data_IF_632627567989
#
_entry.id   IF_632627567989
#
_cell.length_a   1.000
_cell.length_b   1.000
_cell.length_c   1.000
_cell.angle_alpha   90.00
_cell.angle_beta   90.00
_cell.angle_gamma   90.00
#
_symmetry.space_group_name_H-M   'P 1'
#
loop_
_entity.id
_entity.type
_entity.pdbx_description
1 polymer ?
#
# COMPACT_ATOMS: atom_id res chain seq x y z
N UNK A 1 -20.37 12.16 -37.04
CA UNK A 1 -20.30 10.44 -37.14
C UNK A 1 -19.23 9.54 -37.54
N UNK A 2 -17.97 10.04 -38.20
CA UNK A 2 -16.76 9.01 -37.72
C UNK A 2 -15.86 8.91 -36.02
N UNK A 3 -16.10 9.99 -35.13
CA UNK A 3 -15.88 9.80 -34.03
C UNK A 3 -16.32 8.73 -33.39
N UNK A 4 -17.57 8.38 -33.54
CA UNK A 4 -18.45 7.33 -32.95
C UNK A 4 -18.19 6.25 -33.35
N UNK A 5 -17.71 6.00 -34.05
CA UNK A 5 -17.65 4.27 -34.99
C UNK A 5 -16.11 4.55 -34.68
N UNK A 6 -15.61 4.91 -34.18
CA UNK A 6 -14.10 4.43 -33.48
C UNK A 6 -14.27 3.90 -32.06
N UNK A 7 -14.81 4.74 -31.47
CA UNK A 7 -15.20 4.68 -29.71
C UNK A 7 -15.93 3.39 -30.00
N UNK A 8 -16.80 2.96 -30.69
CA UNK A 8 -17.78 1.59 -30.78
C UNK A 8 -16.71 0.83 -31.06
N UNK A 9 -15.67 0.87 -31.74
CA UNK A 9 -14.81 -0.24 -31.99
C UNK A 9 -13.81 -0.75 -31.09
N UNK A 10 -13.39 0.51 -30.17
CA UNK A 10 -12.23 0.60 -28.90
C UNK A 10 -13.32 -0.65 -27.98
N UNK A 11 -14.37 -0.15 -27.30
CA UNK A 11 -15.31 -0.72 -26.77
C UNK A 11 -15.15 -2.40 -26.91
N UNK A 12 -15.65 -2.64 -27.98
CA UNK A 12 -15.68 -3.89 -28.84
C UNK A 12 -14.57 -4.85 -28.29
N UNK A 13 -13.19 -4.45 -28.89
CA UNK A 13 -11.96 -4.54 -28.57
C UNK A 13 -11.53 -4.99 -26.91
N UNK A 14 -12.35 -4.07 -26.21
CA UNK A 14 -11.80 -4.17 -24.68
C UNK A 14 -12.71 -5.19 -24.34
N UNK A 15 -13.62 -5.52 -24.65
CA UNK A 15 -14.78 -6.48 -23.74
C UNK A 15 -14.30 -7.81 -24.70
N UNK A 16 -13.54 -8.17 -26.00
CA UNK A 16 -13.39 -9.28 -26.00
C UNK A 16 -11.85 -9.27 -25.16
N UNK A 17 -11.32 -8.53 -24.97
CA UNK A 17 -9.95 -8.46 -24.54
C UNK A 17 -10.30 -9.08 -22.74
N UNK A 18 -10.83 -8.33 -22.12
CA UNK A 18 -11.32 -8.90 -20.90
C UNK A 18 -11.66 -9.91 -20.89
N UNK A 19 -12.75 -10.97 -21.70
CA UNK A 19 -13.07 -11.78 -21.95
C UNK A 19 -12.36 -13.06 -21.81
N UNK A 20 -11.11 -12.55 -22.25
CA UNK A 20 -9.96 -13.58 -22.14
C UNK A 20 -8.99 -13.65 -21.02
N UNK A 21 -9.21 -12.47 -20.93
CA UNK A 21 -8.36 -12.16 -19.30
C UNK A 21 -9.33 -13.07 -17.87
N UNK A 22 -10.60 -12.85 -18.48
CA UNK A 22 -11.42 -13.61 -17.26
C UNK A 22 -11.88 -15.35 -17.13
N UNK A 23 -11.11 -15.88 -18.23
CA UNK A 23 -11.55 -17.59 -18.61
C UNK A 23 -11.22 -18.35 -17.59
N UNK A 24 -11.24 -18.07 -16.74
CA UNK A 24 -11.44 -18.78 -15.00
C UNK A 24 -11.88 -18.38 -14.28
N UNK A 25 -12.91 -17.21 -14.24
CA UNK A 25 -14.11 -16.97 -13.58
C UNK A 25 -15.25 -17.66 -13.81
N UNK A 26 -15.86 -17.90 -13.10
CA UNK A 26 -17.54 -18.39 -12.98
C UNK A 26 -18.05 -17.14 -14.23
N UNK A 27 -19.41 -17.52 -15.38
CA UNK A 27 -19.71 -17.13 -16.14
C UNK A 27 -20.92 -15.77 -15.62
N UNK A 28 -21.37 -15.88 -14.85
CA UNK A 28 -22.01 -15.45 -13.87
C UNK A 28 -21.65 -13.85 -13.53
N UNK A 29 -20.24 -13.83 -13.14
CA UNK A 29 -19.24 -12.87 -13.07
C UNK A 29 -18.77 -12.14 -14.32
N UNK A 30 -18.60 -12.75 -15.17
CA UNK A 30 -18.70 -12.37 -16.85
C UNK A 30 -18.76 -10.19 -16.90
N UNK A 31 -20.52 -10.22 -16.45
CA UNK A 31 -21.06 -8.84 -17.17
C UNK A 31 -20.10 -7.80 -15.82
N UNK A 32 -19.67 -8.35 -15.02
CA UNK A 32 -19.22 -6.97 -13.85
C UNK A 32 -17.90 -6.56 -13.97
N UNK A 33 -17.13 -7.93 -14.82
CA UNK A 33 -15.96 -7.62 -14.85
C UNK A 33 -16.01 -6.41 -16.48
N UNK A 34 -16.77 -6.49 -17.69
CA UNK A 34 -16.90 -5.91 -18.67
C UNK A 34 -17.32 -4.30 -18.18
N UNK A 35 -18.38 -4.42 -16.98
CA UNK A 35 -18.87 -2.99 -16.23
C UNK A 35 -17.47 -2.67 -16.01
N UNK A 36 -16.66 -2.70 -15.41
CA UNK A 36 -15.57 -2.59 -14.78
C UNK A 36 -14.58 -2.09 -15.88
N UNK A 37 -14.18 -3.22 -16.64
CA UNK A 37 -12.99 -2.66 -17.85
C UNK A 37 -13.60 -1.10 -18.33
N UNK A 38 -15.37 -0.99 -18.35
CA UNK A 38 -16.11 0.05 -19.23
C UNK A 38 -15.57 1.02 -18.41
N UNK A 39 -15.74 0.57 -17.33
CA UNK A 39 -15.50 1.88 -15.96
C UNK A 39 -14.09 2.77 -16.71
N UNK A 40 -13.34 2.10 -16.38
CA UNK A 40 -11.76 2.26 -16.53
C UNK A 40 -11.51 2.89 -17.78
N UNK A 41 -12.20 2.59 -19.16
CA UNK A 41 -12.05 3.25 -20.14
C UNK A 41 -12.56 4.81 -19.98
N UNK A 42 -13.65 4.77 -19.66
CA UNK A 42 -14.03 6.41 -19.27
C UNK A 42 -13.42 6.74 -18.39
N UNK A 43 -12.78 6.28 -17.75
CA UNK A 43 -11.55 7.38 -16.74
C UNK A 43 -10.70 7.85 -16.73
N UNK A 44 -9.94 6.79 -18.00
CA UNK A 44 -8.87 7.25 -19.03
C UNK A 44 -8.68 8.25 -19.65
N UNK A 45 -10.35 8.38 -20.30
CA UNK A 45 -10.47 9.46 -21.39
C UNK A 45 -10.41 10.93 -20.36
N UNK A 46 -10.68 10.72 -19.01
CA UNK A 46 -11.14 12.27 -18.04
C UNK A 46 -10.08 12.61 -17.88
N UNK A 47 -8.79 11.72 -17.01
CA UNK A 47 -8.07 11.97 -16.01
C UNK A 47 -6.54 11.36 -16.62
N UNK A 48 -5.45 12.04 -16.26
CA UNK A 48 -4.24 11.94 -16.48
C UNK A 48 -3.36 11.30 -15.78
N UNK A 49 -2.46 11.11 -15.82
CA UNK A 49 -2.00 9.47 -15.46
C UNK A 49 -1.53 9.62 -14.13
N UNK A 50 -1.54 10.34 -12.47
CA UNK A 50 -1.53 10.00 -11.34
C UNK A 50 -2.71 10.12 -11.19
N UNK A 51 -3.43 11.04 -11.75
CA UNK A 51 -5.34 10.81 -11.24
C UNK A 51 -5.74 9.84 -11.41
N UNK A 52 -5.35 9.54 -12.60
CA UNK A 52 -5.75 8.31 -13.25
C UNK A 52 -6.25 7.08 -12.50
N UNK A 53 -4.69 6.67 -11.82
CA UNK A 53 -3.90 5.83 -10.91
C UNK A 53 -4.99 5.38 -9.70
N UNK A 54 -5.30 6.71 -9.14
CA UNK A 54 -6.16 6.76 -7.82
C UNK A 54 -7.36 6.31 -8.13
N UNK A 55 -8.29 6.79 -9.12
CA UNK A 55 -9.15 6.52 -9.49
C UNK A 55 -9.44 5.23 -9.98
N UNK A 56 -8.56 4.41 -10.19
CA UNK A 56 -8.47 3.19 -10.76
C UNK A 56 -8.21 2.49 -9.94
N UNK A 57 -7.68 2.46 -8.99
CA UNK A 57 -7.41 2.01 -7.20
C UNK A 57 -8.77 2.14 -6.90
N UNK A 58 -9.82 3.25 -6.73
CA UNK A 58 -10.35 3.38 -5.65
C UNK A 58 -11.60 2.41 -6.10
N UNK A 59 -11.76 2.51 -7.74
CA UNK A 59 -12.54 1.43 -8.41
C UNK A 59 -12.40 0.35 -7.90
N UNK A 60 -11.05 -0.33 -7.92
CA UNK A 60 -10.53 -1.88 -7.96
C UNK A 60 -11.32 -2.31 -6.40
N UNK A 61 -11.31 -1.32 -5.65
CA UNK A 61 -11.46 -1.59 -4.46
C UNK A 61 -13.34 -1.77 -4.11
N UNK A 62 -13.80 -0.41 -4.87
CA UNK A 62 -15.38 -0.65 -4.93
C UNK A 62 -15.89 -1.84 -5.32
N UNK A 63 -15.13 -2.06 -6.34
CA UNK A 63 -15.35 -3.84 -7.18
C UNK A 63 -15.20 -5.13 -6.38
N UNK A 64 -14.22 -5.03 -5.69
CA UNK A 64 -13.34 -5.92 -4.62
C UNK A 64 -14.50 -6.20 -3.36
N UNK A 65 -14.88 -5.21 -2.86
CA UNK A 65 -15.58 -4.83 -1.70
C UNK A 65 -17.39 -5.52 -2.44
N UNK A 66 -17.76 -6.00 -3.60
CA UNK A 66 -18.95 -6.00 -3.91
C UNK A 66 -18.72 -7.75 -4.59
N UNK A 67 -17.50 -8.10 -3.99
CA UNK A 67 -17.11 -9.69 -4.17
C UNK A 67 -16.38 -10.52 -5.45
N UNK A 68 -16.01 -9.24 -6.46
CA UNK A 68 -15.15 -9.99 -7.76
C UNK A 68 -13.51 -10.25 -6.91
N UNK A 69 -13.43 -10.78 -7.50
CA UNK A 69 -11.94 -11.82 -7.48
C UNK A 69 -10.91 -10.53 -7.46
N UNK A 70 -9.35 -10.16 -6.76
CA UNK A 70 -9.01 -9.27 -6.79
C UNK A 70 -7.65 -9.25 -7.89
N UNK A 71 -7.50 -10.88 -8.25
CA UNK A 71 -6.49 -10.48 -9.18
C UNK A 71 -6.80 -10.33 -10.37
N UNK A 72 -7.85 -11.09 -10.54
CA UNK A 72 -8.74 -10.73 -12.14
C UNK A 72 -8.93 -8.81 -12.37
N UNK A 73 -8.99 -8.46 -11.35
CA UNK A 73 -9.44 -7.28 -10.98
C UNK A 73 -8.09 -6.22 -11.48
N UNK A 74 -7.14 -6.80 -11.04
CA UNK A 74 -5.88 -6.34 -10.84
C UNK A 74 -5.32 -6.68 -12.30
N UNK A 75 -5.64 -7.55 -12.95
CA UNK A 75 -5.07 -8.24 -14.57
C UNK A 75 -5.98 -6.90 -15.48
N UNK A 76 -7.03 -7.07 -15.36
CA UNK A 76 -7.92 -5.86 -16.23
C UNK A 76 -7.16 -4.51 -15.81
N UNK A 77 -6.81 -4.00 -14.79
CA UNK A 77 -6.55 -2.45 -14.51
C UNK A 77 -5.21 -2.42 -14.86
N UNK A 78 -4.25 -3.36 -14.94
CA UNK A 78 -2.82 -3.23 -15.45
C UNK A 78 -2.49 -3.33 -16.88
N UNK A 79 -3.41 -4.33 -17.64
CA UNK A 79 -4.28 -4.17 -19.12
C UNK A 79 -3.93 -2.51 -19.62
N UNK A 80 -4.83 -1.32 -19.05
CA UNK A 80 -5.41 -0.11 -19.16
C UNK A 80 -3.93 0.81 -18.58
N UNK A 81 -3.52 0.33 -17.50
CA UNK A 81 -2.73 1.90 -16.77
C UNK A 81 -0.92 1.36 -17.49
N UNK A 82 -0.82 0.27 -18.13
CA UNK A 82 0.48 -0.52 -17.88
C UNK A 82 1.73 -0.21 -16.93
N UNK A 83 0.88 -0.05 -15.81
CA UNK A 83 1.55 0.15 -14.53
C UNK A 83 0.87 -0.58 -13.32
N UNK A 84 1.20 -1.03 -12.34
CA UNK A 84 0.28 -1.64 -11.05
C UNK A 84 -0.51 -0.40 -10.89
N UNK A 85 -1.95 -1.12 -10.48
CA UNK A 85 -2.52 -0.71 -9.61
C UNK A 85 -1.98 -0.27 -8.24
N UNK A 86 -2.09 0.31 -7.63
CA UNK A 86 -1.53 0.45 -6.13
C UNK A 86 -2.38 -0.50 -5.40
N UNK A 87 -2.14 -0.91 -4.71
CA UNK A 87 -2.72 -1.76 -4.03
C UNK A 87 -3.09 -1.15 -2.61
N UNK A 88 -3.90 -1.06 -1.80
CA UNK A 88 -4.08 -0.39 -0.44
C UNK A 88 -3.40 -1.08 0.35
N UNK A 89 -2.27 -0.73 0.03
CA UNK A 89 -1.18 -1.14 1.32
C UNK A 89 -0.94 0.34 2.25
N UNK A 90 -0.68 0.10 3.40
CA UNK A 90 -0.58 1.36 4.48
C UNK A 90 0.98 1.81 3.54
N UNK A 91 0.80 3.26 3.68
CA UNK A 91 2.34 3.71 3.31
C UNK A 91 3.70 3.34 3.70
N UNK A 92 4.56 3.26 3.15
CA UNK A 92 5.81 3.09 3.66
C UNK A 92 6.07 3.43 5.10
N UNK A 93 6.87 2.83 5.92
CA UNK A 93 7.02 2.70 6.98
C UNK A 93 5.88 2.99 8.16
N UNK A 94 4.83 2.52 7.73
CA UNK A 94 3.67 2.37 8.77
C UNK A 94 4.23 0.93 9.14
N UNK A 95 4.31 0.77 10.97
CA UNK A 95 4.08 -0.22 11.84
C UNK A 95 2.39 -0.49 12.24
N UNK A 96 2.67 -2.02 11.97
CA UNK A 96 1.30 -2.87 11.97
C UNK A 96 1.27 -3.91 13.12
N UNK A 97 0.68 -4.04 14.04
CA UNK A 97 0.13 -5.43 14.67
C UNK A 97 0.23 -6.44 14.02
N UNK A 98 0.37 -7.80 14.06
CA UNK A 98 0.16 -8.70 12.91
C UNK A 98 -0.17 -10.09 14.34
N UNK A 99 -0.60 -10.58 14.22
CA UNK A 99 -1.40 -12.06 14.73
C UNK A 99 -0.38 -13.06 14.62
N UNK A 100 0.27 -13.23 13.21
CA UNK A 100 1.12 -14.38 12.74
C UNK A 100 2.26 -14.22 12.92
N UNK A 101 2.63 -15.79 13.11
CA UNK A 101 4.15 -15.56 13.54
C UNK A 101 5.31 -15.14 12.15
N UNK A 102 4.59 -15.35 11.02
CA UNK A 102 5.43 -14.86 9.92
C UNK A 102 5.38 -13.56 8.96
N UNK A 103 6.15 -12.30 8.59
CA UNK A 103 5.29 -11.44 8.11
C UNK A 103 5.09 -11.82 6.45
N UNK A 104 3.74 -11.21 6.82
CA UNK A 104 3.52 -10.92 5.25
C UNK A 104 4.16 -10.54 4.44
N UNK A 105 4.27 -10.81 2.80
CA UNK A 105 4.10 -10.44 1.66
C UNK A 105 4.62 -8.79 1.92
N UNK A 106 5.29 -8.26 1.62
CA UNK A 106 5.21 -6.95 1.51
C UNK A 106 5.86 -6.07 2.92
N UNK A 107 6.00 -6.85 3.99
CA UNK A 107 6.12 -6.25 5.29
C UNK A 107 7.61 -6.94 5.70
N UNK A 108 8.12 -6.61 6.98
CA UNK A 108 9.57 -7.04 7.61
C UNK A 108 8.86 -6.69 9.00
N UNK A 109 9.26 -8.06 9.98
CA UNK A 109 9.49 -8.19 11.27
C UNK A 109 10.36 -7.04 12.13
N UNK A 110 9.86 -5.95 12.71
CA UNK A 110 10.29 -4.99 13.33
C UNK A 110 11.22 -5.86 14.57
N UNK A 111 12.80 -6.64 14.23
CA UNK A 111 13.08 -6.96 15.11
C UNK A 111 14.59 -6.83 15.27
N UNK A 112 14.97 -5.37 14.36
CA UNK A 112 16.05 -4.88 14.70
C UNK A 112 17.08 -4.87 13.34
N UNK A 113 16.73 -5.90 12.78
CA UNK A 113 17.56 -6.56 11.69
C UNK A 113 18.04 -5.27 10.59
N UNK A 114 19.68 -5.74 10.22
CA UNK A 114 19.60 -4.76 9.25
C UNK A 114 19.42 -5.28 7.98
N UNK A 115 18.74 -4.33 7.23
CA UNK A 115 18.38 -4.52 5.75
C UNK A 115 19.06 -3.48 4.89
N UNK A 116 18.76 -4.10 3.32
CA UNK A 116 19.96 -3.74 2.56
C UNK A 116 18.81 -1.97 1.88
N UNK A 117 19.59 -1.19 1.67
CA UNK A 117 19.39 0.33 1.51
C UNK A 117 18.98 0.28 -0.15
N UNK A 118 19.58 -0.81 -0.83
CA UNK A 118 19.13 -0.88 -2.80
C UNK A 118 17.49 -1.40 -2.97
N UNK A 119 17.45 -2.78 -1.49
CA UNK A 119 16.57 -3.66 -1.88
C UNK A 119 14.90 -2.85 -1.44
N UNK A 120 15.30 -1.96 -0.27
CA UNK A 120 14.12 -1.51 0.46
C UNK A 120 14.34 -0.05 0.35
N UNK A 121 14.54 0.79 -0.66
CA UNK A 121 15.16 2.04 -1.02
C UNK A 121 14.09 3.05 -0.44
N UNK A 122 12.30 2.48 -0.48
CA UNK A 122 11.16 3.43 -0.13
C UNK A 122 11.22 3.18 1.24
N UNK A 123 11.73 2.82 1.75
CA UNK A 123 12.18 2.27 3.47
C UNK A 123 13.06 2.79 3.85
N UNK A 124 14.02 3.23 3.32
CA UNK A 124 15.41 3.62 4.03
C UNK A 124 14.78 5.48 3.52
N UNK A 125 13.97 5.20 2.72
CA UNK A 125 13.78 7.30 2.36
C UNK A 125 13.06 7.86 3.32
N UNK A 126 12.38 6.52 4.36
CA UNK A 126 11.37 6.94 5.31
C UNK A 126 12.25 7.22 6.38
N UNK A 127 12.80 5.90 6.72
CA UNK A 127 13.30 5.93 8.26
C UNK A 127 14.69 6.38 8.36
N UNK A 128 15.61 6.66 7.48
CA UNK A 128 16.62 6.67 7.15
C UNK A 128 18.13 5.69 8.12
N UNK A 129 18.31 6.43 9.20
CA UNK A 129 19.18 5.70 10.11
C UNK A 129 18.50 5.81 11.66
N UNK A 130 17.66 6.32 11.78
CA UNK A 130 17.01 6.54 12.85
C UNK A 130 17.24 5.52 14.19
N UNK A 131 17.04 3.91 13.47
CA UNK A 131 16.90 2.96 14.17
C UNK A 131 18.37 2.37 14.24
N UNK A 132 19.12 3.18 13.91
CA UNK A 132 20.65 2.61 13.47
C UNK A 132 21.28 2.55 12.01
N UNK A 133 22.40 2.68 11.75
CA UNK A 133 23.35 3.18 10.59
C UNK A 133 23.40 1.57 9.69
N UNK A 134 23.17 0.62 10.22
CA UNK A 134 23.35 -0.68 9.50
C UNK A 134 25.18 -1.03 9.42
N UNK A 135 25.55 -1.23 8.97
CA UNK A 135 26.93 -1.13 8.05
C UNK A 135 27.26 0.07 7.16
N UNK A 136 26.58 1.55 7.60
CA UNK A 136 27.27 2.62 7.68
C UNK A 136 27.08 2.87 6.04
N UNK A 137 26.68 2.07 4.98
CA UNK A 137 26.87 2.09 3.87
C UNK A 137 26.20 1.70 3.00
N UNK A 138 25.48 0.07 3.26
CA UNK A 138 24.57 -0.52 2.30
C UNK A 138 23.43 -1.37 2.66
N UNK A 139 23.51 -1.05 4.15
CA UNK A 139 22.68 -1.53 5.13
C UNK A 139 22.02 -0.12 6.02
N UNK A 140 20.63 -0.73 6.47
CA UNK A 140 20.34 0.51 7.94
C UNK A 140 19.09 -0.39 8.54
N UNK A 141 19.56 -0.41 9.99
CA UNK A 141 18.42 -0.99 10.85
C UNK A 141 16.98 -1.01 10.95
N UNK A 142 16.12 -1.51 10.62
CA UNK A 142 14.50 -1.22 11.34
C UNK A 142 14.50 -1.44 12.46
N UNK A 143 13.03 -0.84 13.04
CA UNK A 143 12.79 -0.73 14.54
C UNK A 143 12.81 -2.23 15.21
N UNK A 144 13.40 -2.72 16.36
CA UNK A 144 12.81 -3.58 16.98
C UNK A 144 11.93 -3.30 18.73
N UNK A 145 11.00 -4.03 17.95
CA UNK A 145 9.98 -4.03 19.21
C UNK A 145 9.44 -4.86 20.02
N UNK A 146 10.48 -6.32 19.93
CA UNK A 146 10.33 -7.33 20.49
C UNK A 146 10.75 -7.28 21.96
N UNK A 147 9.85 -7.02 22.48
CA UNK A 147 9.99 -7.00 24.37
C UNK A 147 9.40 -5.31 25.23
N UNK A 148 8.84 -4.95 23.92
CA UNK A 148 8.86 -3.05 24.30
C UNK A 148 7.91 -2.54 23.60
N UNK A 149 6.96 -1.73 24.22
CA UNK A 149 6.17 -0.87 24.08
C UNK A 149 6.14 0.51 23.18
N UNK A 150 5.43 0.59 22.14
CA UNK A 150 5.98 1.68 20.88
C UNK A 150 4.77 3.02 22.13
N UNK A 151 5.45 4.12 22.15
CA UNK A 151 4.77 5.35 22.41
C UNK A 151 4.93 6.36 21.71
N UNK A 152 4.20 7.18 21.66
CA UNK A 152 3.95 8.42 20.87
C UNK A 152 5.57 9.64 20.85
N UNK A 153 5.67 9.88 20.23
CA UNK A 153 7.16 10.38 20.27
C UNK A 153 6.67 12.25 20.73
N UNK A 154 7.40 12.71 21.42
CA UNK A 154 7.37 14.06 21.80
C UNK A 154 6.23 14.41 22.40
N UNK A 155 5.99 15.67 23.21
CA UNK A 155 5.63 16.02 24.18
C UNK A 155 4.24 16.05 24.44
N UNK A 156 3.23 15.66 24.74
CA UNK A 156 1.26 15.53 24.62
C UNK A 156 1.14 16.86 25.50
N UNK A 157 -0.01 17.47 25.26
CA UNK A 157 -0.60 18.74 26.25
C UNK A 157 -1.92 18.30 26.97
N UNK A 158 -1.98 17.20 26.86
CA UNK A 158 -3.01 16.37 28.01
C UNK A 158 -2.25 15.63 28.85
N UNK A 159 -0.99 15.81 29.03
CA UNK A 159 -0.39 14.75 30.17
C UNK A 159 0.26 16.00 30.71
N UNK A 160 -0.05 16.19 32.25
CA UNK A 160 0.61 17.12 33.15
C UNK A 160 1.63 16.12 33.87
N UNK A 161 2.43 16.38 33.92
CA UNK A 161 4.33 15.86 34.43
C UNK A 161 3.90 15.27 35.95
N UNK A 162 4.03 14.08 36.37
CA UNK A 162 4.63 13.97 37.95
C UNK A 162 6.19 14.50 37.83
N UNK A 163 6.92 14.30 36.55
CA UNK A 163 8.06 14.63 36.52
C UNK A 163 8.74 15.02 35.36
N UNK A 164 9.40 15.85 35.67
CA UNK A 164 9.96 17.30 34.76
C UNK A 164 10.61 16.66 33.20
N UNK A 165 10.76 14.78 32.88
CA UNK A 165 11.06 15.14 31.61
C UNK A 165 10.59 13.56 30.91
N UNK A 166 9.76 13.37 31.56
CA UNK A 166 9.29 11.63 30.72
C UNK A 166 8.09 11.74 29.94
N UNK A 167 8.20 12.63 29.12
CA UNK A 167 7.27 12.50 28.05
C UNK A 167 8.10 13.25 26.97
N UNK A 168 9.26 13.50 26.63
CA UNK A 168 10.37 14.11 25.62
C UNK A 168 11.54 13.37 24.59
N UNK A 169 10.19 12.16 24.35
CA UNK A 169 11.18 10.67 23.74
C UNK A 169 11.17 11.13 22.33
N UNK A 170 12.40 11.32 21.69
CA UNK A 170 12.61 11.79 20.00
C UNK A 170 12.58 10.37 19.71
N UNK A 171 11.94 10.29 18.16
CA UNK A 171 11.74 9.06 17.36
C UNK A 171 12.53 8.26 17.72
N UNK A 172 13.08 6.83 17.66
CA UNK A 172 14.01 6.24 18.02
C UNK A 172 14.67 5.43 19.45
N UNK A 173 13.69 6.57 20.34
CA UNK A 173 14.65 6.30 21.64
C UNK A 173 14.35 5.66 22.44
N UNK A 174 14.77 4.39 23.92
CA UNK A 174 13.79 3.75 24.38
C UNK A 174 14.14 4.59 25.46
N UNK A 175 13.23 3.71 26.16
CA UNK A 175 13.10 4.32 27.60
C UNK A 175 12.94 2.91 28.45
N UNK A 176 13.67 3.00 29.26
CA UNK A 176 13.17 1.59 30.81
C UNK A 176 11.89 2.07 31.01
N UNK A 177 11.18 0.99 31.95
CA UNK A 177 10.27 1.25 32.80
C UNK A 177 10.72 1.98 34.26
N UNK A 178 9.97 3.00 34.30
CA UNK A 178 9.79 3.51 35.68
C UNK A 178 8.68 4.42 36.40
N UNK A 179 8.70 3.41 37.90
CA UNK A 179 7.61 4.04 38.30
C UNK A 179 7.79 5.31 38.87
N UNK A 180 6.67 6.09 38.87
CA UNK A 180 6.65 7.01 39.62
C UNK A 180 6.88 7.37 40.91
N UNK A 181 7.67 8.12 41.23
CA UNK A 181 8.72 8.42 43.09
C UNK A 181 7.49 9.32 43.35
#
# INVERSE_FOLDING_TARGET
MRLETEAIKDLVKIEIQIKQMIQGQPIIYHPYYIIFGKEIYKLKKKHTSENLKKEVCILCCKWYSRGLDAECLNTISNFYLQMACFEISPPTGSVIMFGGAVAPTGYLLCNGAAVSRITYANLFAVTGTTFGVGNGTTTFNIPDFQGIFPRGAGTSTKLSKADTNAFAGVLGTYQNDKFQA
#
